data_IF_223433955949
#
_entry.id   IF_223433955949
#
_cell.length_a   1.000
_cell.length_b   1.000
_cell.length_c   1.000
_cell.angle_alpha   90.00
_cell.angle_beta   90.00
_cell.angle_gamma   90.00
#
_symmetry.space_group_name_H-M   'P 1'
#
loop_
_entity.id
_entity.type
_entity.pdbx_description
1 polymer ?
#
# COMPACT_ATOMS: atom_id res chain seq x y z
N UNK A 1 24.96 9.26 6.03
CA UNK A 1 24.11 9.22 5.65
C UNK A 1 22.83 9.56 6.45
N UNK A 2 21.94 10.62 6.43
CA UNK A 2 20.95 11.08 7.16
C UNK A 2 19.52 10.54 6.36
N UNK A 3 19.65 9.29 6.53
CA UNK A 3 17.94 9.06 5.78
C UNK A 3 16.75 9.28 6.29
N UNK A 4 16.34 10.27 6.54
CA UNK A 4 15.05 10.81 7.03
C UNK A 4 14.46 10.73 5.59
N UNK A 5 14.09 9.37 4.98
CA UNK A 5 13.54 8.94 3.85
C UNK A 5 12.48 8.74 4.50
N UNK A 6 11.25 9.47 4.72
CA UNK A 6 10.16 8.68 5.59
C UNK A 6 9.36 8.06 5.23
N UNK A 7 9.47 6.96 5.71
CA UNK A 7 9.35 4.96 5.09
C UNK A 7 7.97 5.36 4.47
N UNK A 8 7.51 5.15 3.61
CA UNK A 8 6.28 4.54 2.90
C UNK A 8 5.17 4.13 4.10
N UNK A 9 6.00 3.18 4.88
CA UNK A 9 4.94 3.01 5.98
C UNK A 9 4.69 4.02 7.13
N UNK A 10 5.51 4.72 7.15
CA UNK A 10 5.21 5.98 8.24
C UNK A 10 4.02 6.88 7.45
N UNK A 11 4.05 7.09 6.33
CA UNK A 11 3.13 8.20 5.77
C UNK A 11 1.74 7.43 5.95
N UNK A 12 1.57 5.71 5.18
CA UNK A 12 0.48 4.95 5.99
C UNK A 12 0.13 4.92 7.00
N UNK A 13 1.16 4.99 8.62
CA UNK A 13 0.82 4.49 9.75
C UNK A 13 -0.38 5.91 10.26
N UNK A 14 0.16 7.18 10.10
CA UNK A 14 -0.34 8.49 9.89
C UNK A 14 -1.80 8.58 9.31
N UNK A 15 -1.64 7.81 8.12
CA UNK A 15 -3.40 7.59 7.34
C UNK A 15 -4.31 6.97 8.32
N UNK A 16 -3.50 6.04 8.95
CA UNK A 16 -4.11 5.43 9.70
C UNK A 16 -4.71 5.67 11.19
N UNK A 17 -3.93 6.17 11.84
CA UNK A 17 -3.64 7.05 13.06
C UNK A 17 -4.91 8.33 12.89
N UNK A 18 -4.94 9.16 11.90
CA UNK A 18 -6.29 10.03 11.68
C UNK A 18 -7.25 9.59 11.53
N UNK A 19 -7.42 8.23 10.81
CA UNK A 19 -8.63 7.48 10.60
C UNK A 19 -9.45 7.02 11.89
N UNK A 20 -8.32 6.77 12.99
CA UNK A 20 -9.07 6.49 14.42
C UNK A 20 -9.06 7.21 14.85
N UNK A 21 -8.81 8.80 14.88
CA UNK A 21 -9.06 9.43 15.46
C UNK A 21 -10.24 10.63 14.88
N UNK A 22 -11.27 9.69 14.10
CA UNK A 22 -11.99 10.11 13.35
C UNK A 22 -11.99 11.90 12.80
N UNK A 23 -10.85 12.45 12.71
CA UNK A 23 -10.90 13.82 12.12
C UNK A 23 -11.34 14.22 11.02
N UNK A 24 -11.08 12.97 10.17
CA UNK A 24 -11.03 13.29 8.85
C UNK A 24 -12.22 11.90 8.37
N UNK A 25 -13.86 11.96 7.83
CA UNK A 25 -13.55 11.22 6.63
C UNK A 25 -12.56 10.52 5.54
N UNK A 26 -12.99 9.18 5.56
CA UNK A 26 -12.27 8.52 4.41
C UNK A 26 -11.93 9.00 2.65
N UNK A 27 -13.15 10.15 2.75
CA UNK A 27 -13.33 10.59 1.08
C UNK A 27 -11.41 12.06 1.54
N UNK A 28 -12.03 12.71 2.51
CA UNK A 28 -10.93 13.64 3.22
C UNK A 28 -9.69 13.27 3.15
N UNK A 29 -9.67 12.08 3.75
CA UNK A 29 -8.30 11.45 4.06
C UNK A 29 -7.55 10.64 2.77
N UNK A 30 -8.52 10.16 1.75
CA UNK A 30 -7.90 9.97 0.83
C UNK A 30 -7.09 10.82 -0.24
N UNK A 31 -8.13 12.02 -0.01
CA UNK A 31 -7.88 13.36 -0.84
C UNK A 31 -6.83 13.87 -0.59
N UNK A 32 -6.37 13.60 1.00
CA UNK A 32 -4.90 14.63 1.49
C UNK A 32 -3.78 13.64 1.42
N UNK A 33 -4.13 12.22 1.42
CA UNK A 33 -2.76 11.51 1.12
C UNK A 33 -2.75 10.92 -0.28
N UNK A 34 -3.46 11.93 -1.33
CA UNK A 34 -3.36 11.59 -2.90
C UNK A 34 -3.48 9.88 -3.31
N UNK A 35 -4.28 9.56 -2.33
CA UNK A 35 -4.93 7.92 -2.47
C UNK A 35 -6.25 7.64 -2.92
N UNK A 36 -6.16 6.85 -3.62
CA UNK A 36 -7.87 6.27 -4.01
C UNK A 36 -8.04 5.50 -2.74
N UNK A 37 -9.82 5.58 -2.45
CA UNK A 37 -10.41 5.29 -1.46
C UNK A 37 -10.13 3.75 -1.19
N UNK A 38 -10.49 2.82 -2.75
CA UNK A 38 -9.46 1.82 -2.44
C UNK A 38 -8.35 1.24 -1.67
N UNK A 39 -7.72 1.73 -1.83
CA UNK A 39 -6.53 1.75 -1.59
C UNK A 39 -6.56 2.02 0.17
N UNK A 40 -7.28 3.29 0.69
CA UNK A 40 -7.30 3.40 1.94
C UNK A 40 -8.00 2.34 2.89
N UNK A 41 -8.97 2.01 2.55
CA UNK A 41 -10.02 0.61 2.29
C UNK A 41 -9.15 -0.57 2.94
N UNK A 42 -8.27 -1.04 1.91
CA UNK A 42 -7.17 -1.80 1.94
C UNK A 42 -6.32 -2.01 3.19
N UNK A 43 -5.93 -0.70 3.27
CA UNK A 43 -4.81 -0.56 4.32
C UNK A 43 -5.22 -0.71 5.70
N UNK A 44 -6.35 -0.41 6.39
CA UNK A 44 -7.47 -0.40 7.35
C UNK A 44 -7.14 -1.76 7.24
N UNK A 45 -7.90 -2.58 6.76
CA UNK A 45 -8.41 -3.99 6.73
C UNK A 45 -6.86 -4.52 6.99
N UNK A 46 -5.75 -4.19 6.44
CA UNK A 46 -4.58 -4.97 7.01
C UNK A 46 -3.70 -4.80 7.94
N UNK A 47 -4.29 -3.56 8.71
CA UNK A 47 -3.89 -3.04 9.61
C UNK A 47 -4.41 -3.85 10.84
N UNK A 48 -5.44 -3.95 11.05
CA UNK A 48 -6.73 -4.59 11.20
C UNK A 48 -6.19 -6.15 11.88
N UNK A 49 -5.94 -6.49 10.32
CA UNK A 49 -5.37 -8.17 10.42
C UNK A 49 -4.23 -7.99 11.04
N UNK A 50 -3.19 -7.11 10.58
CA UNK A 50 -1.52 -7.35 10.93
C UNK A 50 -1.10 -6.15 11.55
N UNK A 51 -1.56 -4.70 11.91
CA UNK A 51 -1.12 -3.61 12.24
C UNK A 51 -0.14 -3.35 11.68
N UNK A 52 0.71 -2.79 12.36
CA UNK A 52 2.54 -2.07 11.82
C UNK A 52 2.45 -2.86 10.71
N UNK A 53 2.51 -4.21 10.47
CA UNK A 53 3.30 -4.84 9.88
C UNK A 53 2.68 -5.05 8.58
N UNK A 54 1.15 -5.40 8.77
CA UNK A 54 0.91 -5.11 7.18
C UNK A 54 0.55 -3.83 6.28
N UNK A 55 1.09 -2.76 7.13
CA UNK A 55 1.28 -1.62 6.26
C UNK A 55 2.79 -1.35 5.24
N UNK A 56 3.53 -2.45 5.95
CA UNK A 56 4.86 -2.57 5.05
C UNK A 56 4.85 -3.37 3.86
N UNK A 57 5.40 -2.99 2.74
CA UNK A 57 5.32 -2.99 1.33
C UNK A 57 5.85 -4.65 1.69
N UNK A 58 4.69 -5.42 1.51
CA UNK A 58 4.48 -6.65 0.30
C UNK A 58 4.54 -6.36 -0.90
N UNK A 59 6.04 -6.06 -1.23
CA UNK A 59 6.25 -6.37 -2.30
C UNK A 59 5.59 -7.02 -3.63
N UNK A 60 4.52 -6.10 -4.39
CA UNK A 60 3.60 -6.11 -5.25
C UNK A 60 4.15 -7.18 -6.65
N UNK A 61 5.01 -8.06 -6.28
CA UNK A 61 6.00 -8.88 -7.36
C UNK A 61 4.44 -9.82 -7.79
N UNK A 62 3.80 -9.27 -9.18
CA UNK A 62 3.31 -10.59 -9.37
C UNK A 62 3.91 -11.87 -9.30
N UNK A 63 3.52 -12.63 -8.76
CA UNK A 63 3.96 -14.22 -8.94
C UNK A 63 3.71 -14.63 -10.18
N UNK A 64 3.52 -14.25 -10.90
CA UNK A 64 2.62 -14.74 -12.31
C UNK A 64 2.55 -13.67 -13.84
N UNK A 65 4.09 -13.75 -14.00
CA UNK A 65 4.07 -13.66 -15.68
C UNK A 65 4.02 -14.71 -16.46
N UNK A 66 3.14 -14.63 -17.31
CA UNK A 66 2.57 -15.99 -17.77
C UNK A 66 3.31 -16.08 -19.30
N UNK A 67 3.63 -14.91 -19.40
CA UNK A 67 4.83 -14.84 -20.77
C UNK A 67 5.93 -14.76 -20.69
N UNK A 68 6.62 -15.96 -20.39
CA UNK A 68 7.45 -17.25 -21.13
C UNK A 68 7.13 -17.93 -22.28
N UNK A 69 6.78 -17.11 -23.78
CA UNK A 69 6.59 -17.44 -24.82
C UNK A 69 7.79 -18.96 -25.06
N UNK A 70 7.27 -20.04 -25.00
CA UNK A 70 8.37 -20.94 -25.40
C UNK A 70 8.90 -21.13 -26.97
N UNK A 71 10.02 -20.97 -26.91
CA UNK A 71 11.45 -20.76 -27.84
C UNK A 71 10.58 -21.56 -29.25
N UNK A 72 10.32 -20.63 -30.34
CA UNK A 72 9.28 -21.44 -31.44
C UNK A 72 10.74 -21.45 -32.32
N UNK A 73 11.85 -22.58 -32.15
CA UNK A 73 12.33 -23.12 -33.56
C UNK A 73 11.27 -23.15 -34.58
N UNK A 74 11.70 -22.53 -35.79
CA UNK A 74 11.50 -22.70 -37.03
C UNK A 74 12.53 -23.04 -38.14
N UNK A 75 12.55 -23.84 -39.06
CA UNK A 75 13.87 -24.44 -39.71
C UNK A 75 14.50 -23.58 -40.33
#
# INVERSE_FOLDING_TARGET
MPWLETSPVEQRERFIHDHRLELYTMAELCTRYGISRKTGYKWLDRFEEAGRQGLRDRSRAPRRCPTASPMRSRP
#
